data_IF_216277832926
#
_entry.id   IF_216277832926
#
_cell.length_a   1.000
_cell.length_b   1.000
_cell.length_c   1.000
_cell.angle_alpha   90.00
_cell.angle_beta   90.00
_cell.angle_gamma   90.00
#
_symmetry.space_group_name_H-M   'P 1'
#
loop_
_entity.id
_entity.type
_entity.pdbx_description
1 polymer ?
#
# COMPACT_ATOMS: atom_id res chain seq x y z
N UNK A 1 2.16 -10.08 -20.91
CA UNK A 1 1.96 -9.70 -19.73
C UNK A 1 1.40 -10.64 -18.61
N UNK A 2 1.06 -11.50 -18.74
CA UNK A 2 1.03 -12.26 -17.77
C UNK A 2 2.34 -13.19 -17.17
N UNK A 3 3.42 -13.23 -17.73
CA UNK A 3 4.95 -13.74 -17.71
C UNK A 3 5.49 -12.87 -15.96
N UNK A 4 5.15 -11.74 -16.42
CA UNK A 4 5.69 -10.47 -15.53
C UNK A 4 5.03 -10.54 -13.97
N UNK A 5 3.66 -10.86 -14.33
CA UNK A 5 2.73 -10.97 -13.27
C UNK A 5 2.84 -11.88 -12.13
N UNK A 6 3.58 -13.42 -12.64
CA UNK A 6 3.96 -14.61 -12.35
C UNK A 6 5.38 -14.15 -11.73
N UNK A 7 5.93 -13.54 -12.41
CA UNK A 7 7.18 -13.05 -12.03
C UNK A 7 7.06 -12.85 -10.57
N UNK A 8 6.06 -11.88 -10.52
CA UNK A 8 6.38 -11.07 -9.05
C UNK A 8 5.64 -11.98 -7.99
N UNK A 9 4.42 -13.22 -9.00
CA UNK A 9 3.39 -13.50 -7.65
C UNK A 9 4.30 -15.03 -7.44
N UNK A 10 5.41 -15.34 -7.78
CA UNK A 10 6.55 -16.45 -7.69
C UNK A 10 7.68 -16.16 -7.39
N UNK A 11 8.45 -14.98 -7.71
CA UNK A 11 9.81 -14.81 -6.78
C UNK A 11 9.51 -13.93 -5.96
N UNK A 12 8.60 -13.03 -5.24
CA UNK A 12 8.03 -12.28 -4.26
C UNK A 12 8.06 -13.28 -2.82
N UNK A 13 7.10 -13.76 -3.33
CA UNK A 13 7.25 -15.11 -1.54
C UNK A 13 8.24 -15.60 -1.42
N UNK A 14 8.96 -16.17 -2.60
CA UNK A 14 10.29 -16.58 -2.71
C UNK A 14 11.16 -16.26 -1.66
N UNK A 15 11.40 -14.56 -2.00
CA UNK A 15 12.16 -13.95 -1.06
C UNK A 15 11.87 -13.64 0.26
N UNK A 16 10.41 -13.41 0.12
CA UNK A 16 10.12 -13.26 1.99
C UNK A 16 10.10 -14.50 2.44
N UNK A 17 10.10 -15.51 1.99
CA UNK A 17 10.09 -16.69 3.18
C UNK A 17 11.82 -16.83 2.98
N UNK A 18 12.95 -16.82 1.82
CA UNK A 18 13.94 -16.75 1.91
C UNK A 18 14.45 -15.65 3.68
N UNK A 19 13.92 -14.91 3.61
CA UNK A 19 14.16 -13.90 4.77
C UNK A 19 14.12 -14.16 5.62
N UNK A 20 12.49 -14.67 5.80
CA UNK A 20 11.74 -15.01 7.34
C UNK A 20 12.94 -15.99 8.25
N UNK A 21 12.69 -17.18 7.24
CA UNK A 21 14.24 -18.45 7.59
C UNK A 21 15.31 -17.60 8.10
N UNK A 22 16.06 -17.03 7.51
CA UNK A 22 17.57 -16.34 7.73
C UNK A 22 17.33 -15.69 8.93
N UNK A 23 16.54 -14.66 9.17
CA UNK A 23 15.79 -14.23 9.70
C UNK A 23 15.48 -14.86 11.68
N UNK A 24 14.74 -16.44 11.28
CA UNK A 24 14.37 -17.39 12.22
C UNK A 24 15.54 -17.74 12.66
N UNK A 25 16.62 -17.96 11.63
CA UNK A 25 18.07 -18.86 12.09
C UNK A 25 18.93 -18.17 12.69
N UNK A 26 18.85 -16.69 12.56
CA UNK A 26 19.31 -15.70 13.71
C UNK A 26 18.77 -15.26 15.01
N UNK A 27 17.81 -15.16 15.11
CA UNK A 27 17.44 -14.50 16.53
C UNK A 27 16.70 -15.44 17.27
N UNK A 28 15.79 -16.43 16.17
CA UNK A 28 14.82 -17.69 16.79
C UNK A 28 13.41 -17.27 16.16
N UNK A 29 12.50 -18.56 15.56
CA UNK A 29 11.32 -18.37 14.82
C UNK A 29 10.37 -17.85 16.15
N UNK A 30 10.39 -18.45 17.17
CA UNK A 30 9.02 -17.51 18.10
C UNK A 30 9.52 -15.93 18.25
N UNK A 31 10.42 -15.25 17.96
CA UNK A 31 10.96 -13.99 17.64
C UNK A 31 10.27 -13.78 16.55
N UNK A 32 10.51 -14.20 15.60
CA UNK A 32 10.25 -13.78 14.25
C UNK A 32 8.88 -13.47 14.27
N UNK A 33 8.01 -14.73 14.51
CA UNK A 33 6.93 -14.62 14.55
C UNK A 33 6.35 -13.03 15.52
N UNK A 34 6.64 -13.24 16.11
CA UNK A 34 5.82 -12.02 17.31
C UNK A 34 6.60 -10.43 16.33
N UNK A 35 7.41 -10.66 15.68
CA UNK A 35 7.79 -8.97 15.17
C UNK A 35 6.93 -8.95 13.86
N UNK A 36 6.47 -10.42 13.20
CA UNK A 36 5.73 -10.51 12.10
C UNK A 36 4.10 -9.71 12.14
N UNK A 37 3.51 -10.28 13.74
CA UNK A 37 2.49 -10.58 14.14
C UNK A 37 2.61 -9.14 14.58
N UNK A 38 3.31 -8.37 15.31
CA UNK A 38 3.87 -7.26 15.81
C UNK A 38 3.35 -5.92 14.43
N UNK A 39 4.05 -6.05 13.43
CA UNK A 39 4.22 -5.12 12.28
C UNK A 39 2.84 -5.46 11.51
N UNK A 40 2.13 -6.85 11.49
CA UNK A 40 0.97 -7.10 10.78
C UNK A 40 -0.64 -6.48 11.72
N UNK A 41 -0.21 -6.22 13.05
CA UNK A 41 -1.15 -5.47 13.96
C UNK A 41 -0.92 -3.64 13.78
N UNK A 42 0.49 -3.45 14.12
CA UNK A 42 0.66 -2.06 14.04
C UNK A 42 -0.11 -1.43 12.77
N UNK A 43 0.39 -2.37 11.37
CA UNK A 43 0.21 -1.61 9.98
C UNK A 43 -1.65 -1.81 9.71
N UNK A 44 -2.62 -2.84 10.25
CA UNK A 44 -3.76 -3.25 10.32
C UNK A 44 -4.36 -1.91 11.20
N UNK A 45 -3.40 -1.17 12.31
CA UNK A 45 -3.97 -0.52 13.08
C UNK A 45 -3.97 0.69 12.27
N UNK A 46 -3.08 1.29 11.32
CA UNK A 46 -2.33 2.66 11.02
C UNK A 46 -3.77 2.72 9.24
N UNK A 47 -3.60 1.47 8.92
CA UNK A 47 -4.63 1.47 7.86
C UNK A 47 -6.12 1.60 7.85
N UNK A 48 -6.27 1.30 9.37
CA UNK A 48 -7.89 1.74 10.04
C UNK A 48 -8.17 3.16 10.10
N UNK A 49 -6.97 3.38 11.09
CA UNK A 49 -6.92 5.45 11.42
C UNK A 49 -6.92 6.12 10.15
N UNK A 50 -6.12 5.78 8.84
CA UNK A 50 -6.31 6.58 8.09
C UNK A 50 -7.13 6.47 6.73
N UNK A 51 -7.63 4.71 7.12
CA UNK A 51 -9.16 4.30 5.93
C UNK A 51 -10.24 5.62 6.80
N UNK A 52 -10.63 5.26 7.99
CA UNK A 52 -11.70 6.15 8.20
C UNK A 52 -11.48 7.67 8.12
N UNK A 53 -10.08 8.34 8.37
CA UNK A 53 -9.61 9.91 8.18
C UNK A 53 -10.42 9.92 6.61
N UNK A 54 -9.75 9.37 5.48
CA UNK A 54 -10.21 9.19 3.59
C UNK A 54 -11.51 9.10 3.97
N UNK A 55 -12.53 8.08 4.07
CA UNK A 55 -13.98 7.90 4.27
C UNK A 55 -13.90 9.38 4.78
N UNK A 56 -14.61 9.61 5.79
CA UNK A 56 -14.63 11.02 6.41
C UNK A 56 -14.52 12.00 5.04
N UNK A 57 -13.42 12.37 4.31
CA UNK A 57 -13.36 13.40 3.38
C UNK A 57 -13.89 13.28 2.33
N UNK A 58 -13.80 12.25 2.13
CA UNK A 58 -14.80 11.47 0.87
C UNK A 58 -16.68 11.76 0.99
N UNK A 59 -17.01 11.23 2.53
CA UNK A 59 -18.49 11.72 2.79
C UNK A 59 -18.56 13.14 2.73
N UNK A 60 -17.51 14.28 3.30
CA UNK A 60 -17.78 15.49 3.03
C UNK A 60 -17.77 16.21 1.86
N UNK A 61 -16.89 15.64 0.47
CA UNK A 61 -16.71 16.54 -0.05
C UNK A 61 -17.69 16.18 -1.21
N UNK A 62 -18.10 14.97 -1.22
CA UNK A 62 -19.61 14.61 -1.70
C UNK A 62 -20.94 15.50 -1.33
N UNK A 63 -21.39 15.63 0.04
CA UNK A 63 -22.17 16.07 0.24
C UNK A 63 -22.09 17.73 0.43
N UNK A 64 -20.49 18.30 0.02
CA UNK A 64 -20.66 19.57 -0.68
C UNK A 64 -20.60 19.62 -2.29
N UNK A 65 -21.06 18.73 -2.70
CA UNK A 65 -21.42 18.80 -4.33
C UNK A 65 -19.48 18.72 -5.25
N UNK A 66 -18.95 18.35 -4.71
CA UNK A 66 -17.50 18.34 -4.92
C UNK A 66 -17.09 17.14 -5.18
N UNK A 67 -16.28 16.58 -6.75
CA UNK A 67 -15.62 15.68 -6.99
C UNK A 67 -14.54 15.16 -5.49
N UNK A 68 -14.34 14.01 -4.97
CA UNK A 68 -13.02 13.94 -4.24
C UNK A 68 -12.35 12.82 -4.71
N UNK A 69 -11.55 13.04 -5.84
CA UNK A 69 -10.48 12.64 -7.13
C UNK A 69 -8.99 12.58 -6.04
N UNK A 70 -9.14 13.42 -5.06
CA UNK A 70 -7.91 12.96 -4.47
C UNK A 70 -7.73 11.95 -3.05
N UNK A 71 -9.09 12.27 -2.55
CA UNK A 71 -9.01 10.93 -1.20
C UNK A 71 -9.32 9.95 -2.31
N UNK A 72 -9.80 9.82 -3.31
CA UNK A 72 -9.97 8.23 -3.72
C UNK A 72 -8.62 7.64 -4.11
N UNK A 73 -7.89 8.69 -4.96
CA UNK A 73 -6.46 8.15 -4.88
C UNK A 73 -5.50 7.50 -3.72
N UNK A 74 -6.13 8.32 -2.31
CA UNK A 74 -5.67 8.23 -0.95
C UNK A 74 -6.09 6.71 -0.37
N UNK A 75 -7.70 6.47 -0.79
CA UNK A 75 -8.01 5.57 -0.59
C UNK A 75 -7.78 3.97 -1.00
N UNK A 76 -7.55 4.06 -2.16
CA UNK A 76 -6.66 3.19 -3.06
C UNK A 76 -5.12 2.63 -2.38
N UNK A 77 -4.46 3.66 -2.45
CA UNK A 77 -3.38 3.96 -1.46
C UNK A 77 -3.73 3.13 -0.43
N UNK A 78 -4.54 3.49 0.94
CA UNK A 78 -4.61 2.59 1.51
C UNK A 78 -5.00 0.98 1.62
N UNK A 79 -6.00 1.00 0.58
CA UNK A 79 -6.75 -0.16 0.47
C UNK A 79 -5.22 -1.30 0.03
N UNK A 80 -4.37 -0.84 -1.31
CA UNK A 80 -2.97 -1.67 -1.10
C UNK A 80 -2.15 -1.83 0.13
N UNK A 81 -1.95 -1.42 0.53
CA UNK A 81 -0.86 -0.89 1.99
C UNK A 81 -1.60 -1.81 2.84
N UNK A 82 -3.02 -1.86 3.22
CA UNK A 82 -3.68 -3.33 3.78
C UNK A 82 -3.42 -4.04 3.33
N UNK A 83 -3.90 -4.81 1.84
CA UNK A 83 -3.58 -6.15 1.26
C UNK A 83 -1.92 -6.36 1.57
N UNK A 84 -0.94 -5.24 1.39
CA UNK A 84 0.43 -5.88 1.64
C UNK A 84 1.04 -6.24 3.19
N UNK A 85 0.31 -5.46 3.50
CA UNK A 85 0.66 -5.71 5.35
C UNK A 85 -0.27 -6.88 5.78
N UNK A 86 -1.33 -7.35 5.18
CA UNK A 86 -1.65 -8.68 5.43
C UNK A 86 -0.92 -10.29 5.16
N UNK A 87 0.13 -10.03 3.70
CA UNK A 87 0.91 -10.92 3.77
C UNK A 87 2.00 -10.75 4.62
N UNK A 88 2.28 -11.71 5.50
CA UNK A 88 2.96 -11.63 6.59
C UNK A 88 4.49 -12.26 5.56
N UNK A 89 5.47 -10.72 5.99
CA UNK A 89 6.73 -10.70 4.93
C UNK A 89 7.42 -9.37 5.43
N UNK A 90 8.61 -9.09 5.28
CA UNK A 90 9.30 -8.17 5.80
C UNK A 90 9.01 -6.95 4.48
N UNK A 91 9.39 -7.35 3.26
CA UNK A 91 9.40 -6.49 2.37
C UNK A 91 8.12 -6.23 1.83
N UNK A 92 7.30 -7.13 2.18
CA UNK A 92 5.57 -6.53 1.93
C UNK A 92 5.76 -5.52 3.05
N UNK A 93 5.67 -5.84 4.32
CA UNK A 93 5.38 -5.13 5.14
C UNK A 93 6.18 -3.45 5.22
N UNK A 94 7.18 -3.04 4.83
CA UNK A 94 7.83 -2.19 4.11
C UNK A 94 6.78 -1.30 3.26
N UNK A 95 6.75 -2.14 2.31
CA UNK A 95 6.24 -1.52 0.96
C UNK A 95 4.65 -1.00 1.59
N UNK A 96 4.23 -1.93 2.32
CA UNK A 96 2.66 -1.53 2.89
C UNK A 96 2.50 0.05 3.55
N UNK A 97 3.60 -0.11 4.33
CA UNK A 97 4.13 0.81 5.18
C UNK A 97 4.37 1.74 4.74
N UNK A 98 5.00 1.80 3.66
CA UNK A 98 5.11 2.80 2.76
C UNK A 98 4.14 3.52 1.79
N UNK A 99 3.03 3.11 1.89
CA UNK A 99 1.90 3.70 1.31
C UNK A 99 0.67 3.87 2.66
N UNK A 100 0.89 3.84 3.29
CA UNK A 100 -0.07 4.09 4.91
C UNK A 100 0.55 5.63 4.72
N UNK A 101 1.69 5.56 5.14
CA UNK A 101 2.41 6.76 5.73
C UNK A 101 2.22 7.77 5.05
N UNK A 102 1.53 9.21 5.51
CA UNK A 102 1.10 10.24 5.05
C UNK A 102 2.31 11.50 4.05
N UNK A 103 3.32 11.22 4.42
CA UNK A 103 4.26 11.62 3.85
C UNK A 103 4.33 11.02 2.23
N UNK A 104 4.74 9.92 2.47
CA UNK A 104 4.69 9.22 1.18
C UNK A 104 3.80 9.45 -0.11
N UNK A 105 2.36 9.51 0.34
CA UNK A 105 1.10 9.81 0.04
C UNK A 105 1.25 11.04 -0.99
N UNK A 106 1.63 11.98 -0.73
CA UNK A 106 1.85 13.91 -1.42
C UNK A 106 2.69 13.17 -2.63
N UNK A 107 3.99 12.51 -2.34
CA UNK A 107 5.27 12.93 -3.24
C UNK A 107 3.99 11.67 -4.78
N UNK A 108 3.47 10.28 -3.97
CA UNK A 108 3.06 9.14 -4.67
C UNK A 108 1.40 10.03 -5.54
N UNK A 109 0.80 10.90 -5.23
CA UNK A 109 0.22 11.87 -5.74
C UNK A 109 0.60 12.81 -6.80
N UNK A 110 1.53 13.09 -6.49
CA UNK A 110 2.01 14.16 -7.67
C UNK A 110 2.58 13.62 -8.98
N UNK A 111 2.95 12.31 -8.53
CA UNK A 111 3.67 11.70 -9.52
C UNK A 111 2.09 10.62 -10.12
N UNK A 112 1.14 10.39 -9.89
CA UNK A 112 -0.06 9.96 -10.59
C UNK A 112 -0.42 10.51 -11.26
N UNK A 113 -0.94 12.02 -10.57
CA UNK A 113 -1.74 13.39 -11.28
C UNK A 113 -0.73 13.25 -12.69
N UNK A 114 0.21 13.50 -12.30
CA UNK A 114 0.89 14.08 -13.79
C UNK A 114 0.97 12.85 -15.56
N UNK A 115 0.68 11.58 -14.63
CA UNK A 115 1.10 10.42 -15.48
C UNK A 115 -0.63 10.87 -16.25
N UNK A 116 -1.89 10.86 -15.02
CA UNK A 116 -3.39 10.64 -15.51
C UNK A 116 -3.15 11.84 -16.57
N UNK A 117 -2.80 13.34 -16.02
CA UNK A 117 -2.79 14.35 -17.00
C UNK A 117 -2.16 13.93 -18.03
N UNK A 118 -1.07 13.65 -17.99
CA UNK A 118 -0.02 13.28 -19.50
C UNK A 118 -1.40 12.50 -20.56
N UNK A 119 -2.17 11.71 -20.02
CA UNK A 119 -3.04 10.86 -21.11
C UNK A 119 -3.84 11.32 -20.94
N UNK A 120 -4.37 12.51 -20.14
CA UNK A 120 -6.04 13.64 -20.64
C UNK A 120 -5.58 14.22 -21.84
N UNK A 121 -4.17 14.66 -22.29
CA UNK A 121 -3.94 15.85 -22.89
C UNK A 121 -3.68 14.80 -24.39
N UNK A 122 -3.25 13.48 -23.63
CA UNK A 122 -3.68 12.88 -25.60
C UNK A 122 -4.73 12.56 -26.48
N UNK A 123 -5.81 12.55 -25.15
CA UNK A 123 -7.43 12.27 -26.07
C UNK A 123 -7.83 13.23 -26.08
N UNK A 124 -7.54 14.62 -25.73
CA UNK A 124 -8.12 16.02 -26.48
C UNK A 124 -7.08 16.56 -27.95
N UNK A 125 -6.35 16.01 -27.95
CA UNK A 125 -6.13 16.19 -28.97
C UNK A 125 -6.17 15.21 -30.23
N UNK A 126 -6.59 14.08 -30.92
CA UNK A 126 -7.38 13.26 -31.25
C UNK A 126 -9.17 13.27 -31.77
#
# INVERSE_FOLDING_TARGET
>A
MLFKLFLVFAVLPVIELAILIKVGSVIGVTYTVIIVITTAVVGAYMVRMEGMGVLYRIQQNMLQGVFPADELIDGAMILMAGALLLTPGFVTDLIGFLFVFPASRGVIRKYVKRYIQRKMDVIEIK
#
